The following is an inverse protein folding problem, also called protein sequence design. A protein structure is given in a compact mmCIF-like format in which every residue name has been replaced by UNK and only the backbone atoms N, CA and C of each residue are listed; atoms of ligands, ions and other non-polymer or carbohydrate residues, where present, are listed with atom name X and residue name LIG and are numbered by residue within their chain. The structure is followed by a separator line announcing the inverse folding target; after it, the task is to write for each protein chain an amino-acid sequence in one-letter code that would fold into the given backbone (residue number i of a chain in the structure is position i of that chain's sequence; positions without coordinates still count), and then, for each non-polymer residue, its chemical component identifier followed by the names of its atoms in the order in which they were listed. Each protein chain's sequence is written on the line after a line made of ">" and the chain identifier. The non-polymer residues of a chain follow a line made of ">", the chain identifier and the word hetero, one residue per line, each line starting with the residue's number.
data_IF_684380429681
#
_entry.id   IF_684380429681
#
_cell.length_a   1.000
_cell.length_b   1.000
_cell.length_c   1.000
_cell.angle_alpha   90.00
_cell.angle_beta   90.00
_cell.angle_gamma   90.00
#
_symmetry.space_group_name_H-M   'P 1'
#
loop_
_entity.id
_entity.type
_entity.pdbx_description
1 polymer ?
#
# COMPACT_ATOMS: atom_id res chain seq x y z
N UNK A 1 -30.75 -16.36 1.41
CA UNK A 1 -29.35 -15.49 0.63
C UNK A 1 -30.03 -14.23 0.39
N UNK A 2 -28.90 -14.13 1.64
CA UNK A 2 -28.82 -12.18 2.16
C UNK A 2 -27.96 -11.80 0.84
N UNK A 3 -28.65 -10.75 0.62
CA UNK A 3 -28.43 -9.76 -0.07
C UNK A 3 -27.23 -8.68 0.44
N UNK A 4 -25.80 -8.64 -0.47
CA UNK A 4 -24.77 -8.10 0.04
C UNK A 4 -25.40 -6.36 0.54
N UNK A 5 -25.36 -5.90 1.74
CA UNK A 5 -25.39 -4.69 2.30
C UNK A 5 -24.37 -4.13 1.48
N UNK A 6 -25.19 -3.15 0.26
CA UNK A 6 -24.48 -1.44 -0.14
C UNK A 6 -23.68 -0.64 0.80
N UNK A 7 -22.91 -0.56 1.07
CA UNK A 7 -22.22 0.79 1.98
C UNK A 7 -22.81 2.04 0.69
N UNK A 8 -23.26 3.20 1.13
CA UNK A 8 -23.36 3.79 0.49
C UNK A 8 -22.27 4.74 0.57
N UNK A 9 -21.72 5.04 -0.37
CA UNK A 9 -20.59 6.50 -0.60
C UNK A 9 -20.83 7.34 -0.34
N UNK A 10 -20.03 8.37 0.68
CA UNK A 10 -20.47 9.64 1.04
C UNK A 10 -19.73 10.23 -0.26
N UNK A 11 -20.97 11.03 -0.67
CA UNK A 11 -20.29 12.38 -1.61
C UNK A 11 -19.63 13.45 -0.92
N UNK A 12 -18.64 14.29 -1.32
CA UNK A 12 -17.79 15.25 -0.95
C UNK A 12 -17.82 16.46 -2.05
N UNK A 13 -18.12 17.45 -1.81
CA UNK A 13 -17.32 18.54 -2.44
C UNK A 13 -16.34 18.89 -1.69
N UNK A 14 -15.36 20.02 -2.70
CA UNK A 14 -13.94 19.60 -2.32
C UNK A 14 -13.32 20.88 -3.32
N UNK A 15 -12.65 22.10 -2.65
CA UNK A 15 -12.52 22.93 -3.62
C UNK A 15 -10.87 22.95 -3.58
N UNK A 16 -10.32 22.34 -4.43
CA UNK A 16 -8.68 22.17 -5.12
C UNK A 16 -8.19 22.85 -6.20
N UNK A 17 -7.02 23.11 -6.36
CA UNK A 17 -6.00 24.04 -7.59
C UNK A 17 -6.22 22.98 -8.78
N UNK A 18 -6.31 24.26 -10.11
CA UNK A 18 -6.11 23.34 -11.30
C UNK A 18 -4.92 22.03 -11.09
N UNK A 19 -3.80 22.76 -10.78
CA UNK A 19 -2.49 21.95 -10.79
C UNK A 19 -3.02 20.64 -9.80
N UNK A 20 -3.22 20.74 -8.87
CA UNK A 20 -3.81 19.43 -7.38
C UNK A 20 -5.01 18.18 -8.84
N UNK A 21 -5.47 19.31 -9.24
CA UNK A 21 -6.32 18.34 -10.09
C UNK A 21 -5.77 17.57 -11.57
N UNK A 22 -4.85 18.25 -11.87
CA UNK A 22 -4.32 17.66 -13.07
C UNK A 22 -3.24 16.32 -12.49
N UNK A 23 -2.42 16.73 -11.08
CA UNK A 23 -1.67 15.48 -10.44
C UNK A 23 -2.76 14.37 -9.94
N UNK A 24 -4.11 14.80 -9.32
CA UNK A 24 -5.08 13.83 -9.48
C UNK A 24 -5.81 13.20 -10.88
N UNK A 25 -5.56 13.65 -11.99
CA UNK A 25 -6.42 12.76 -12.95
C UNK A 25 -4.88 11.81 -13.50
N UNK A 26 -3.91 12.60 -13.29
CA UNK A 26 -2.21 11.51 -14.23
C UNK A 26 -2.42 10.45 -13.17
N UNK A 27 -2.46 10.97 -12.09
CA UNK A 27 -2.19 9.38 -11.25
C UNK A 27 -3.77 9.02 -11.09
N UNK A 28 -4.97 9.07 -11.20
CA UNK A 28 -5.91 8.18 -12.00
C UNK A 28 -5.26 7.37 -12.74
N UNK A 29 -4.91 7.68 -14.25
CA UNK A 29 -4.46 7.01 -15.55
C UNK A 29 -3.29 6.11 -14.95
N UNK A 30 -2.40 6.83 -14.66
CA UNK A 30 -1.44 5.79 -14.45
C UNK A 30 -0.93 4.46 -13.59
N UNK A 31 -2.25 4.69 -12.80
CA UNK A 31 -2.77 3.82 -11.58
C UNK A 31 -4.23 3.13 -11.85
N UNK A 32 -4.55 3.05 -13.39
CA UNK A 32 -5.29 2.60 -14.07
C UNK A 32 -6.69 2.48 -12.93
N UNK A 33 -6.88 3.79 -12.60
CA UNK A 33 -8.58 3.87 -11.64
C UNK A 33 -9.64 4.47 -12.65
N UNK A 34 -10.86 3.78 -12.03
CA UNK A 34 -12.29 4.26 -12.80
C UNK A 34 -12.12 5.56 -12.50
N UNK A 35 -12.09 6.37 -11.52
CA UNK A 35 -12.58 7.93 -11.00
C UNK A 35 -11.56 8.63 -10.30
N UNK A 36 -11.47 10.07 -10.57
CA UNK A 36 -11.12 10.83 -9.26
C UNK A 36 -11.26 10.59 -7.75
N UNK A 37 -12.57 9.95 -7.61
CA UNK A 37 -12.92 9.58 -6.68
C UNK A 37 -11.99 8.08 -6.17
N UNK A 38 -11.83 7.15 -6.51
CA UNK A 38 -10.98 6.08 -6.43
C UNK A 38 -9.62 6.64 -6.68
N UNK A 39 -8.45 7.88 -7.30
CA UNK A 39 -7.75 8.19 -6.78
C UNK A 39 -7.45 9.01 -5.48
N UNK A 40 -8.72 9.93 -4.81
CA UNK A 40 -8.58 10.72 -3.25
C UNK A 40 -8.75 9.50 -2.55
N UNK A 41 -9.42 8.33 -2.63
CA UNK A 41 -9.77 7.60 -1.92
C UNK A 41 -8.20 6.61 -1.69
N UNK A 42 -7.22 6.65 -2.83
CA UNK A 42 -6.05 5.98 -2.41
C UNK A 42 -4.98 6.39 -1.67
N UNK A 43 -5.02 8.00 -2.11
CA UNK A 43 -4.67 8.70 -1.32
C UNK A 43 -4.79 9.21 0.02
N UNK A 44 -5.90 9.02 0.63
CA UNK A 44 -6.36 9.06 1.82
C UNK A 44 -5.87 8.00 2.45
N UNK A 45 -5.58 6.78 1.76
CA UNK A 45 -5.55 5.08 2.43
C UNK A 45 -3.98 5.54 2.64
N UNK A 46 -3.27 6.31 2.05
CA UNK A 46 -2.35 6.46 1.81
C UNK A 46 -1.30 7.24 3.67
N UNK A 47 -2.68 7.91 3.59
CA UNK A 47 -2.43 9.10 4.65
C UNK A 47 -2.37 8.27 5.93
N UNK A 48 -3.08 7.10 5.90
CA UNK A 48 -3.14 6.43 7.14
C UNK A 48 -1.52 6.20 7.83
N UNK A 49 -1.11 5.64 7.07
CA UNK A 49 0.40 5.05 7.00
C UNK A 49 1.08 6.11 6.80
N UNK A 50 1.13 7.24 7.34
CA UNK A 50 2.43 8.10 7.17
C UNK A 50 4.04 7.82 7.64
N UNK A 51 3.88 7.22 8.53
CA UNK A 51 4.92 6.55 9.44
C UNK A 51 5.40 5.33 8.95
N UNK A 52 4.79 4.85 7.78
CA UNK A 52 4.62 3.43 7.48
C UNK A 52 6.48 2.86 6.88
N UNK A 53 6.96 3.85 6.38
CA UNK A 53 7.84 3.81 5.18
C UNK A 53 9.70 3.91 6.56
N UNK A 54 9.20 4.94 7.13
CA UNK A 54 10.00 5.00 8.83
C UNK A 54 9.74 3.94 9.77
N UNK A 55 8.55 3.11 10.10
CA UNK A 55 8.41 1.96 10.86
C UNK A 55 9.33 0.78 10.27
N UNK A 56 8.97 0.84 8.41
CA UNK A 56 9.75 -0.79 8.10
C UNK A 56 11.32 -0.29 8.30
N UNK A 57 11.80 0.89 8.24
CA UNK A 57 13.34 1.11 8.28
C UNK A 57 13.77 0.88 9.75
N UNK A 58 12.84 1.12 10.42
CA UNK A 58 13.19 1.01 11.82
C UNK A 58 12.97 -0.36 12.02
N UNK A 59 12.24 -1.01 11.95
CA UNK A 59 12.16 -2.69 12.01
C UNK A 59 12.66 -3.01 11.51
N UNK A 60 13.53 -2.61 10.17
CA UNK A 60 15.03 -3.51 9.35
C UNK A 60 15.81 -3.50 10.30
N UNK A 61 16.14 -2.02 10.60
CA UNK A 61 17.28 -2.14 11.51
C UNK A 61 17.60 -2.65 12.62
N UNK A 62 16.52 -2.74 13.63
CA UNK A 62 16.36 -3.72 14.90
C UNK A 62 16.46 -5.27 14.53
N UNK A 63 16.19 -5.01 13.55
CA UNK A 63 15.93 -6.97 12.97
C UNK A 63 17.75 -7.32 12.92
N UNK A 64 18.19 -6.46 11.91
CA UNK A 64 19.17 -6.53 11.66
C UNK A 64 20.34 -6.46 12.88
N UNK A 65 20.54 -5.46 13.56
CA UNK A 65 20.67 -5.12 14.98
C UNK A 65 20.79 -6.34 16.12
N UNK A 66 19.39 -7.11 16.02
CA UNK A 66 18.93 -8.37 16.90
C UNK A 66 19.83 -9.48 16.64
N UNK A 67 20.71 -10.12 15.62
CA UNK A 67 21.50 -10.81 15.34
C UNK A 67 19.94 -11.80 14.61
N UNK A 68 18.64 -11.76 14.98
CA UNK A 68 17.85 -12.66 14.12
C UNK A 68 18.30 -12.85 12.57
N UNK A 69 18.83 -11.88 11.97
CA UNK A 69 19.31 -12.22 10.86
C UNK A 69 19.65 -13.47 10.14
N UNK A 70 21.04 -13.30 11.19
CA UNK A 70 22.03 -14.76 10.45
C UNK A 70 21.42 -16.10 11.01
N UNK A 71 20.23 -15.80 12.09
CA UNK A 71 19.85 -17.25 12.26
C UNK A 71 18.41 -17.59 11.60
N UNK A 72 18.47 -16.81 10.89
CA UNK A 72 17.08 -16.83 9.40
C UNK A 72 17.72 -17.27 8.16
N UNK A 73 18.80 -16.39 8.40
CA UNK A 73 19.56 -17.12 6.56
C UNK A 73 19.49 -18.22 6.29
N UNK A 74 19.96 -19.20 7.22
CA UNK A 74 20.31 -20.41 7.12
C UNK A 74 19.28 -21.70 7.09
N UNK A 75 17.84 -20.80 7.05
CA UNK A 75 16.53 -21.29 6.49
C UNK A 75 16.26 -21.06 5.03
N UNK A 76 16.95 -19.98 4.45
CA UNK A 76 16.83 -19.09 3.28
C UNK A 76 16.91 -19.86 1.92
N UNK A 77 17.07 -21.22 1.89
CA UNK A 77 17.84 -22.14 0.98
C UNK A 77 16.46 -23.24 1.47
N UNK A 78 16.00 -23.90 2.24
CA UNK A 78 15.25 -25.18 2.43
C UNK A 78 14.05 -25.13 1.57
N UNK A 79 14.47 -26.56 0.76
CA UNK A 79 13.25 -26.85 0.20
C UNK A 79 13.73 -26.41 -1.40
N UNK A 80 14.36 -25.62 -1.74
CA UNK A 80 14.82 -25.38 -3.25
C UNK A 80 15.06 -26.65 -3.80
N UNK A 81 15.37 -27.55 -3.43
CA UNK A 81 15.95 -28.13 -3.98
C UNK A 81 15.33 -29.44 -4.45
N UNK A 82 14.12 -29.14 -3.74
CA UNK A 82 12.90 -30.52 -4.06
C UNK A 82 11.94 -29.76 -5.33
N UNK A 83 12.33 -28.69 -5.91
CA UNK A 83 11.38 -27.86 -6.68
C UNK A 83 11.65 -28.82 -8.29
N UNK A 84 12.85 -29.17 -8.24
CA UNK A 84 13.37 -30.06 -9.82
C UNK A 84 12.83 -31.53 -10.03
N UNK A 85 11.37 -31.94 -9.39
CA UNK A 85 10.58 -33.31 -9.49
C UNK A 85 9.51 -33.08 -10.41
#
# INVERSE_FOLDING_TARGET
>A
MVAPRQHPGVKLSVSLSEEDVAILDEYARTAGLPSRSAALQQAVRRLRHVDLEQDYAAAFAEWSASGERAAWEAAAGDGLDDAAR
#
